data_IF_870896199159
#
_entry.id   IF_870896199159
#
_cell.length_a   1.000
_cell.length_b   1.000
_cell.length_c   1.000
_cell.angle_alpha   90.00
_cell.angle_beta   90.00
_cell.angle_gamma   90.00
#
_symmetry.space_group_name_H-M   'P 1'
#
loop_
_entity.id
_entity.type
_entity.pdbx_description
1 polymer ?
#
# COMPACT_ATOMS: atom_id res chain seq x y z
N UNK A 1 37.74 3.76 25.64
CA UNK A 1 37.52 3.50 24.25
C UNK A 1 36.26 3.13 24.27
N UNK A 2 35.18 4.26 24.40
CA UNK A 2 33.90 4.48 23.52
C UNK A 2 33.72 4.04 22.00
N UNK A 3 32.87 3.40 21.69
CA UNK A 3 31.55 3.77 21.45
C UNK A 3 30.75 2.27 21.56
N UNK A 4 29.66 2.42 22.72
CA UNK A 4 28.38 1.39 22.06
C UNK A 4 27.89 2.57 21.11
N UNK A 5 27.67 2.37 20.11
CA UNK A 5 26.61 2.76 19.40
C UNK A 5 25.39 2.75 19.71
N UNK A 6 25.19 3.00 20.60
CA UNK A 6 23.07 3.10 20.55
C UNK A 6 22.38 3.37 19.61
N UNK A 7 22.14 2.20 18.65
CA UNK A 7 20.83 2.07 17.36
C UNK A 7 20.08 3.01 18.34
N UNK A 8 19.77 4.04 18.36
CA UNK A 8 18.47 4.53 18.12
C UNK A 8 17.40 4.08 17.52
N UNK A 9 16.41 3.27 17.70
CA UNK A 9 14.99 2.50 16.97
C UNK A 9 14.38 4.05 16.33
N UNK A 10 14.52 3.84 14.93
CA UNK A 10 13.80 4.59 14.26
C UNK A 10 12.71 6.05 14.82
N UNK A 11 13.35 7.07 14.87
CA UNK A 11 12.03 7.38 15.57
C UNK A 11 10.82 7.30 14.75
N UNK A 12 9.14 6.77 15.23
CA UNK A 12 8.34 6.84 14.67
C UNK A 12 8.04 7.94 13.90
N UNK A 13 7.99 7.60 12.46
CA UNK A 13 7.65 8.96 11.42
C UNK A 13 6.30 9.13 11.63
N UNK A 14 5.93 10.28 12.30
CA UNK A 14 4.50 10.84 12.36
C UNK A 14 3.47 10.53 10.92
N UNK A 15 2.75 9.34 11.06
CA UNK A 15 1.77 9.10 10.37
C UNK A 15 1.20 10.17 9.72
N UNK A 16 1.50 11.01 8.82
CA UNK A 16 0.47 12.06 8.12
C UNK A 16 -0.89 11.58 8.09
N UNK A 17 -1.85 11.24 8.90
CA UNK A 17 -3.29 11.23 9.45
C UNK A 17 -3.89 11.97 8.35
N UNK A 18 -3.54 12.90 7.43
CA UNK A 18 -4.10 14.09 6.27
C UNK A 18 -4.00 13.23 5.27
N UNK A 19 -5.10 12.69 4.57
CA UNK A 19 -4.98 12.79 2.97
C UNK A 19 -4.63 12.97 2.38
N UNK A 20 -3.64 12.47 1.34
CA UNK A 20 -3.27 13.27 0.23
C UNK A 20 -3.79 12.99 -1.26
N UNK A 21 -4.37 13.99 -1.59
CA UNK A 21 -4.64 13.94 -3.39
C UNK A 21 -3.75 13.37 -4.27
N UNK A 22 -3.64 11.85 -5.03
CA UNK A 22 -3.10 11.23 -5.97
C UNK A 22 -4.05 11.33 -7.01
N UNK A 23 -3.16 11.18 -8.05
CA UNK A 23 -4.14 10.48 -8.88
C UNK A 23 -3.46 9.44 -9.36
N UNK A 24 -5.17 8.91 -9.76
CA UNK A 24 -4.73 7.49 -10.93
C UNK A 24 -3.67 7.49 -12.33
N UNK A 25 -3.44 7.10 -12.16
CA UNK A 25 -2.43 6.94 -13.60
C UNK A 25 -2.31 5.64 -14.30
N UNK A 26 -3.09 4.11 -13.55
CA UNK A 26 -3.14 3.20 -14.12
C UNK A 26 -3.86 2.34 -13.54
N UNK A 27 -4.57 1.90 -14.25
CA UNK A 27 -6.05 0.64 -13.84
C UNK A 27 -5.46 -0.05 -14.55
N UNK A 28 -5.41 -1.56 -13.90
CA UNK A 28 -4.67 -3.33 -14.40
C UNK A 28 -5.76 -4.25 -14.03
N UNK A 29 -6.58 -4.44 -15.02
CA UNK A 29 -7.54 -5.65 -14.80
C UNK A 29 -6.99 -6.89 -14.33
N UNK A 30 -6.58 -7.02 -13.65
CA UNK A 30 -6.06 -8.73 -12.86
C UNK A 30 -6.99 -10.05 -12.97
N UNK A 31 -7.74 -9.87 -12.66
CA UNK A 31 -8.64 -10.69 -12.90
C UNK A 31 -10.72 -10.28 -13.27
N UNK A 32 -11.38 -11.11 -13.49
CA UNK A 32 -13.08 -10.42 -13.52
C UNK A 32 -12.98 -9.32 -12.64
N UNK A 33 -13.09 -9.83 -11.44
CA UNK A 33 -13.42 -8.74 -10.11
C UNK A 33 -12.21 -8.33 -9.15
N UNK A 34 -11.06 -7.98 -10.34
CA UNK A 34 -10.25 -8.06 -9.06
C UNK A 34 -8.96 -6.87 -10.09
N UNK A 35 -8.98 -5.54 -9.81
CA UNK A 35 -7.82 -4.72 -10.25
C UNK A 35 -6.96 -4.30 -9.59
N UNK A 36 -6.09 -4.02 -9.93
CA UNK A 36 -4.58 -3.13 -9.67
C UNK A 36 -4.57 -1.44 -9.95
N UNK A 37 -4.75 -0.57 -9.05
CA UNK A 37 -4.67 0.77 -9.15
C UNK A 37 -3.27 1.24 -9.24
N UNK A 38 -2.76 2.04 -9.92
CA UNK A 38 -1.28 3.14 -9.79
C UNK A 38 -1.98 4.66 -8.95
N UNK A 39 -1.72 4.35 -8.29
CA UNK A 39 -1.88 5.83 -7.51
C UNK A 39 -0.61 7.11 -7.48
N UNK A 40 0.00 7.81 -8.33
CA UNK A 40 0.95 8.96 -8.54
C UNK A 40 0.71 9.96 -7.19
N UNK A 41 1.34 9.77 -5.99
CA UNK A 41 1.35 10.98 -4.82
C UNK A 41 2.06 12.18 -5.55
N UNK A 42 1.97 13.07 -4.92
CA UNK A 42 3.22 14.33 -4.97
C UNK A 42 4.35 13.79 -3.85
N UNK A 43 4.07 13.03 -3.08
CA UNK A 43 5.53 12.66 -2.65
C UNK A 43 4.88 11.10 -2.20
N UNK A 44 5.42 9.57 -2.44
CA UNK A 44 5.63 8.71 -2.17
C UNK A 44 6.35 8.63 -0.97
N UNK A 45 5.46 8.24 0.09
CA UNK A 45 5.91 8.19 1.07
C UNK A 45 7.20 6.67 1.58
N UNK A 46 8.12 6.84 2.37
CA UNK A 46 8.63 5.13 2.39
C UNK A 46 7.74 4.80 3.10
N UNK A 47 7.64 3.04 2.52
CA UNK A 47 7.17 2.16 3.25
C UNK A 47 7.79 0.97 3.53
N UNK A 48 7.57 0.25 4.36
CA UNK A 48 8.07 -1.31 4.49
C UNK A 48 6.92 -2.23 3.84
N UNK A 49 7.00 -3.53 3.70
CA UNK A 49 6.40 -5.01 2.88
C UNK A 49 5.46 -5.20 4.05
N UNK A 50 4.41 -5.54 3.57
CA UNK A 50 3.19 -5.85 4.35
C UNK A 50 2.39 -4.44 5.43
N UNK A 51 2.91 -3.25 4.88
CA UNK A 51 2.19 -2.18 5.41
C UNK A 51 0.52 -2.09 4.84
N UNK A 52 -0.04 -1.11 5.51
CA UNK A 52 -1.19 -0.86 4.33
C UNK A 52 -1.49 0.60 4.21
N UNK A 53 -2.17 0.85 3.17
CA UNK A 53 -3.12 2.33 2.83
C UNK A 53 -4.43 2.30 3.18
N UNK A 54 -4.59 3.68 3.16
CA UNK A 54 -5.98 4.05 2.98
C UNK A 54 -6.75 4.53 1.80
N UNK A 55 -6.98 3.93 0.69
CA UNK A 55 -7.64 4.26 -0.99
C UNK A 55 -8.97 5.26 -0.86
N UNK A 56 -9.36 6.68 -0.64
CA UNK A 56 -10.56 7.11 -0.44
C UNK A 56 -11.32 7.57 -2.13
N UNK A 57 -12.10 7.48 -2.57
CA UNK A 57 -13.19 7.73 -3.40
C UNK A 57 -13.85 8.61 -3.19
N UNK A 58 -13.38 10.41 -3.25
CA UNK A 58 -14.29 11.57 -2.98
C UNK A 58 -15.90 11.16 -3.10
N UNK A 59 -16.66 11.39 -2.26
CA UNK A 59 -18.10 11.31 -2.58
C UNK A 59 -18.49 10.22 -1.91
N UNK A 60 -17.64 8.69 -2.27
CA UNK A 60 -18.55 7.80 -1.25
C UNK A 60 -17.53 6.83 -0.58
N UNK A 61 -16.47 7.27 0.34
CA UNK A 61 -15.43 6.97 1.35
C UNK A 61 -14.51 6.48 1.10
N UNK A 62 -13.82 5.38 2.19
CA UNK A 62 -12.93 4.72 2.06
C UNK A 62 -12.35 3.17 2.44
N UNK A 63 -11.06 3.08 2.18
CA UNK A 63 -11.03 1.31 2.52
C UNK A 63 -9.52 1.25 2.44
N UNK A 64 -9.43 0.20 3.38
CA UNK A 64 -7.96 -0.10 3.79
C UNK A 64 -7.21 -1.24 2.65
N UNK A 65 -6.30 -0.92 1.94
CA UNK A 65 -5.68 -2.27 1.26
C UNK A 65 -4.26 -2.02 1.86
N UNK A 66 -3.73 -3.44 1.33
CA UNK A 66 -2.02 -3.31 1.57
C UNK A 66 -1.74 -2.59 -0.07
N UNK A 67 -0.55 -1.76 0.80
CA UNK A 67 0.45 -1.77 -0.54
C UNK A 67 1.09 -2.50 -1.07
N UNK A 68 0.63 -2.78 -2.67
CA UNK A 68 1.06 -4.18 -3.21
C UNK A 68 2.33 -3.92 -4.02
N UNK A 69 2.39 -2.13 -3.96
CA UNK A 69 3.93 -2.08 -4.75
C UNK A 69 5.07 -1.90 -4.00
N UNK A 70 6.21 -2.60 -4.67
CA UNK A 70 7.51 -2.68 -3.64
C UNK A 70 7.96 -1.59 -3.17
N UNK A 71 8.60 -1.19 -2.23
CA UNK A 71 9.01 -0.07 -1.04
C UNK A 71 10.01 0.46 -1.89
N UNK A 72 10.84 0.21 -2.89
CA UNK A 72 11.99 0.55 -3.96
C UNK A 72 11.08 1.37 -5.12
N UNK A 73 9.73 1.15 -5.75
CA UNK A 73 8.27 1.58 -6.52
C UNK A 73 8.31 3.03 -6.04
N UNK A 74 8.94 4.19 -5.79
CA UNK A 74 8.42 5.85 -5.50
C UNK A 74 7.89 6.65 -6.49
N UNK A 75 7.75 5.99 -7.65
CA UNK A 75 6.95 6.72 -8.51
C UNK A 75 5.11 6.72 -8.31
N UNK A 76 5.01 5.74 -7.42
CA UNK A 76 3.48 5.23 -7.64
C UNK A 76 3.25 4.12 -5.84
N UNK A 77 2.32 4.29 -5.39
CA UNK A 77 1.32 3.46 -4.60
C UNK A 77 0.52 2.52 -5.18
N UNK A 78 0.90 1.43 -5.42
CA UNK A 78 -0.49 0.54 -6.09
C UNK A 78 -1.49 -0.55 -5.09
N UNK A 79 -2.29 -0.78 -5.28
CA UNK A 79 -3.52 -1.31 -4.58
C UNK A 79 -4.03 -2.28 -5.36
N UNK A 80 -4.18 -3.18 -4.84
CA UNK A 80 -4.71 -4.25 -5.90
C UNK A 80 -5.96 -4.71 -5.01
N UNK A 81 -7.41 -4.27 -5.16
CA UNK A 81 -8.46 -4.47 -5.26
C UNK A 81 -9.91 -5.44 -5.80
N UNK A 82 -10.04 -6.64 -4.79
CA UNK A 82 -11.64 -7.09 -5.29
C UNK A 82 -12.57 -6.66 -5.09
N UNK A 83 -13.78 -6.41 -5.69
CA UNK A 83 -14.89 -6.24 -5.60
C UNK A 83 -16.19 -6.78 -5.35
N UNK A 84 -15.81 -6.38 -3.47
CA UNK A 84 -16.98 -6.82 -2.89
C UNK A 84 -17.81 -5.32 -2.02
N UNK A 85 -18.02 -4.62 -2.27
CA UNK A 85 -18.66 -3.57 -1.26
C UNK A 85 -18.39 -2.21 -1.85
N UNK A 86 -19.25 -1.24 -1.57
CA UNK A 86 -19.84 0.19 -2.31
C UNK A 86 -18.38 0.76 -2.92
N UNK A 87 -17.04 1.28 -1.55
CA UNK A 87 -15.61 1.80 -2.46
C UNK A 87 -15.18 0.75 -2.97
N UNK A 88 -15.38 -0.21 -2.82
CA UNK A 88 -14.32 -1.25 -3.62
C UNK A 88 -14.49 -1.05 -5.58
N UNK A 89 -16.30 -1.40 -5.54
CA UNK A 89 -17.19 -1.32 -6.61
C UNK A 89 -16.62 0.11 -7.06
N UNK A 90 -16.48 1.30 -6.40
CA UNK A 90 -16.15 2.81 -6.71
C UNK A 90 -14.86 2.71 -7.34
N UNK A 91 -13.81 2.12 -6.50
CA UNK A 91 -12.48 2.10 -7.29
C UNK A 91 -12.63 0.97 -8.20
N UNK A 92 -12.99 0.12 -8.84
CA UNK A 92 -13.00 -0.41 -10.01
C UNK A 92 -13.75 0.44 -11.38
N UNK A 93 -14.30 1.12 -11.15
CA UNK A 93 -14.58 2.29 -11.84
C UNK A 93 -13.86 3.10 -12.53
N UNK A 94 -12.75 3.87 -11.60
CA UNK A 94 -11.53 4.77 -12.14
C UNK A 94 -10.92 4.42 -13.19
N UNK A 95 -10.65 5.72 -13.42
CA UNK A 95 -10.01 5.93 -15.02
C UNK A 95 -8.84 6.39 -14.60
N UNK A 96 -7.50 6.22 -15.25
CA UNK A 96 -6.28 6.94 -15.57
C UNK A 96 -6.41 8.60 -15.35
N UNK A 97 -6.15 9.68 -14.97
CA UNK A 97 -6.34 10.71 -14.81
C UNK A 97 -7.33 10.88 -13.36
N UNK A 98 -7.99 10.07 -12.66
CA UNK A 98 -9.29 10.63 -11.34
C UNK A 98 -8.04 10.98 -10.50
N UNK A 99 -8.66 11.28 -9.55
CA UNK A 99 -8.55 12.12 -8.51
C UNK A 99 -8.66 11.09 -7.25
N UNK A 100 -7.85 10.68 -6.03
CA UNK A 100 -8.26 10.06 -5.06
C UNK A 100 -7.62 10.68 -3.78
N UNK A 101 -7.98 10.30 -2.72
CA UNK A 101 -7.75 10.53 -1.29
C UNK A 101 -6.19 8.92 -1.03
N UNK A 102 -5.64 9.36 -0.36
CA UNK A 102 -4.91 8.36 -0.27
C UNK A 102 -4.06 8.70 1.35
N UNK A 103 -3.54 7.66 2.16
CA UNK A 103 -3.50 8.06 3.74
C UNK A 103 -2.54 6.50 3.85
N UNK A 104 -1.13 6.87 3.59
CA UNK A 104 -0.11 5.90 3.32
C UNK A 104 1.17 6.56 3.69
N UNK A 105 2.20 5.68 4.64
CA UNK A 105 1.60 4.26 4.93
C UNK A 105 1.43 4.21 5.98
N UNK A 106 0.41 3.05 6.63
CA UNK A 106 -0.02 2.27 8.06
C UNK A 106 -0.23 1.40 8.14
N UNK A 107 0.23 0.97 9.50
CA UNK A 107 0.21 -0.22 10.44
C UNK A 107 1.94 -0.77 10.35
N UNK A 108 1.75 -1.76 11.00
CA UNK A 108 3.46 -2.56 11.18
C UNK A 108 3.93 -3.21 9.77
N UNK A 109 4.96 -3.08 9.87
CA UNK A 109 4.95 -4.23 8.08
C UNK A 109 5.77 -5.33 8.78
N UNK A 110 6.10 -6.63 7.96
CA UNK A 110 6.51 -7.91 8.20
C UNK A 110 7.42 -7.66 8.59
N UNK A 111 8.04 -8.57 10.01
CA UNK A 111 9.30 -8.38 10.76
C UNK A 111 10.54 -9.50 9.44
N UNK A 112 10.76 -9.27 8.43
CA UNK A 112 11.05 -9.81 7.72
C UNK A 112 12.86 -9.80 7.81
N UNK A 113 13.51 -9.21 8.66
CA UNK A 113 14.31 -8.82 8.83
C UNK A 113 14.83 -9.74 9.88
N UNK A 114 13.54 -10.25 11.17
CA UNK A 114 14.15 -11.59 11.56
C UNK A 114 14.12 -12.98 10.87
N UNK A 115 13.59 -13.02 10.00
CA UNK A 115 13.72 -14.04 8.63
C UNK A 115 15.13 -14.65 8.30
N UNK A 116 16.18 -13.23 8.03
CA UNK A 116 17.16 -13.89 7.27
C UNK A 116 17.62 -15.31 8.11
N UNK A 117 18.58 -16.25 6.90
CA UNK A 117 18.49 -17.34 7.27
C UNK A 117 18.10 -18.81 7.83
N UNK A 118 16.20 -18.46 7.81
CA UNK A 118 15.48 -19.18 7.81
C UNK A 118 14.69 -19.62 6.62
N UNK A 119 14.24 -20.87 6.46
CA UNK A 119 13.58 -21.35 5.92
C UNK A 119 11.98 -20.70 5.69
N UNK A 120 11.35 -20.01 4.47
CA UNK A 120 9.83 -19.46 4.59
C UNK A 120 9.38 -20.21 3.87
N UNK A 121 7.53 -20.56 3.83
CA UNK A 121 6.94 -21.03 3.26
C UNK A 121 6.05 -19.80 3.12
N UNK A 122 5.56 -19.40 2.35
CA UNK A 122 4.26 -18.20 2.17
C UNK A 122 3.37 -19.22 1.63
N UNK A 123 2.27 -18.54 2.15
CA UNK A 123 0.92 -19.34 1.56
C UNK A 123 0.05 -18.65 1.68
N UNK A 124 -0.63 -18.29 0.43
CA UNK A 124 -1.89 -17.45 0.10
C UNK A 124 -2.69 -17.80 -0.83
N UNK A 125 -4.52 -17.60 -0.86
CA UNK A 125 -5.26 -17.85 -1.64
C UNK A 125 -5.65 -16.44 -1.77
N UNK A 126 -6.77 -16.31 -3.19
CA UNK A 126 -6.98 -15.46 -4.03
C UNK A 126 -6.57 -13.83 -3.75
N UNK A 127 -7.67 -13.14 -3.32
CA UNK A 127 -6.81 -11.77 -3.53
C UNK A 127 -5.28 -11.19 -2.47
N UNK A 128 -5.38 -12.78 -1.16
CA UNK A 128 -4.06 -12.33 -0.74
C UNK A 128 -2.82 -12.88 -0.99
N UNK A 129 -3.13 -12.87 -2.28
CA UNK A 129 -1.54 -13.19 -2.95
C UNK A 129 -1.32 -11.71 -3.55
N UNK A 130 -1.77 -10.89 -3.81
CA UNK A 130 -1.52 -9.21 -3.43
C UNK A 130 -0.39 -8.76 -2.93
N UNK A 131 -0.62 -8.98 -1.36
CA UNK A 131 0.69 -8.20 -0.65
C UNK A 131 2.02 -9.24 -0.80
N UNK A 132 2.08 -10.28 -1.12
CA UNK A 132 3.41 -10.79 -1.83
C UNK A 132 4.14 -10.90 -2.81
N UNK A 133 3.59 -10.43 -3.97
CA UNK A 133 4.62 -9.50 -4.83
C UNK A 133 5.37 -8.38 -4.21
#
# INVERSE_FOLDING_TARGET
MSDTTTMTPPQAARVKLIPVVGVVRQVIPEAQDIVSVRVELPEVPAFEPGQIGQLGIFGVGEATFVISSAPHERDYLQFTVARVGEVTQAIHNLSPGDAVGVRAPLGKGFPYRDWYGKDIILAAGGIGMAPLR
#
